data_IF_617702101241
#
_entry.id   IF_617702101241
#
_cell.length_a   1.000
_cell.length_b   1.000
_cell.length_c   1.000
_cell.angle_alpha   90.00
_cell.angle_beta   90.00
_cell.angle_gamma   90.00
#
_symmetry.space_group_name_H-M   'P 1'
#
loop_
_entity.id
_entity.type
_entity.pdbx_description
1 polymer ?
#
# COMPACT_ATOMS: atom_id res chain seq x y z
N UNK A 1 9.13 -5.74 9.97
CA UNK A 1 7.49 -6.25 9.68
C UNK A 1 7.33 -7.03 10.47
N UNK A 2 5.96 -6.71 11.16
CA UNK A 2 5.82 -7.81 12.07
C UNK A 2 4.68 -9.36 11.64
N UNK A 3 5.27 -10.51 12.22
CA UNK A 3 4.45 -11.51 11.92
C UNK A 3 2.94 -11.53 12.51
N UNK A 4 2.34 -12.30 11.33
CA UNK A 4 0.83 -12.81 11.51
C UNK A 4 0.28 -12.91 13.04
N UNK A 5 1.29 -14.01 13.83
CA UNK A 5 0.99 -13.98 14.98
C UNK A 5 0.76 -13.32 16.43
N UNK A 6 1.48 -12.04 16.32
CA UNK A 6 1.83 -11.24 17.05
C UNK A 6 1.11 -10.06 16.19
N UNK A 7 -0.03 -9.84 15.83
CA UNK A 7 -0.90 -8.77 15.42
C UNK A 7 -2.22 -8.69 16.43
N UNK A 8 -1.89 -7.09 16.87
CA UNK A 8 -2.45 -6.64 18.02
C UNK A 8 -3.57 -5.91 17.73
N UNK A 9 -4.57 -5.91 18.16
CA UNK A 9 -5.94 -5.08 17.64
C UNK A 9 -5.91 -3.48 17.85
N UNK A 10 -6.33 -2.45 16.40
CA UNK A 10 -6.06 -1.54 16.65
C UNK A 10 -5.10 -0.52 15.86
N UNK A 11 -3.96 -1.78 16.26
CA UNK A 11 -2.34 -0.71 15.01
C UNK A 11 -2.72 -0.52 13.65
N UNK A 12 -2.33 0.10 13.33
CA UNK A 12 -1.72 0.16 12.24
C UNK A 12 -0.14 -0.78 11.63
N UNK A 13 -0.26 -1.47 10.98
CA UNK A 13 1.00 -2.17 10.47
C UNK A 13 1.07 -3.12 9.13
N UNK A 14 2.52 -3.22 8.54
CA UNK A 14 2.43 -3.98 7.42
C UNK A 14 2.90 -5.23 7.35
N UNK A 15 2.56 -5.72 6.99
CA UNK A 15 2.70 -7.64 6.76
C UNK A 15 3.08 -8.02 5.46
N UNK A 16 3.64 -9.20 5.71
CA UNK A 16 4.13 -9.71 4.60
C UNK A 16 3.40 -10.91 4.44
N UNK A 17 2.78 -12.10 3.61
CA UNK A 17 1.92 -13.34 3.26
C UNK A 17 1.63 -13.76 1.89
N UNK A 18 1.54 -14.98 1.81
CA UNK A 18 1.41 -15.71 0.95
C UNK A 18 -0.21 -15.90 0.61
N UNK A 19 -1.00 -15.72 -0.50
CA UNK A 19 -2.21 -15.37 -0.50
C UNK A 19 -2.88 -17.30 -0.62
N UNK A 20 -3.56 -17.62 -0.08
CA UNK A 20 -3.87 -19.11 0.05
C UNK A 20 -5.21 -18.85 -0.83
N UNK A 21 -6.19 -18.06 -0.94
CA UNK A 21 -7.26 -18.10 -1.08
C UNK A 21 -8.25 -16.63 -1.34
N UNK A 22 -8.54 -16.70 -2.62
CA UNK A 22 -9.29 -15.27 -2.49
C UNK A 22 -11.27 -15.56 -3.23
N UNK A 23 -11.97 -15.15 -2.57
CA UNK A 23 -13.31 -15.48 -2.97
C UNK A 23 -13.95 -14.18 -2.82
N UNK A 24 -14.99 -13.90 -4.00
CA UNK A 24 -15.79 -12.59 -3.87
C UNK A 24 -17.66 -13.60 -3.57
N UNK A 25 -17.87 -12.78 -2.62
CA UNK A 25 -19.38 -12.83 -2.06
C UNK A 25 -20.09 -11.76 -2.03
N UNK A 26 -21.54 -11.87 -2.14
CA UNK A 26 -22.73 -10.93 -2.12
C UNK A 26 -22.73 -10.80 -0.85
N UNK A 27 -23.21 -9.80 -0.20
CA UNK A 27 -23.84 -9.55 1.43
C UNK A 27 -25.04 -9.50 0.87
N UNK A 28 -26.42 -9.52 2.24
CA UNK A 28 -27.17 -9.66 2.22
C UNK A 28 -28.12 -8.05 1.43
N UNK A 29 -27.19 -7.20 1.85
CA UNK A 29 -27.37 -5.55 1.07
C UNK A 29 -26.83 -5.30 0.02
N UNK A 30 -26.19 -6.57 -1.24
CA UNK A 30 -26.11 -6.65 -2.63
C UNK A 30 -24.62 -5.54 -2.81
N UNK A 31 -23.77 -5.41 -1.62
CA UNK A 31 -22.47 -5.01 -1.53
C UNK A 31 -21.38 -6.58 -1.73
N UNK A 32 -20.61 -6.03 -2.79
CA UNK A 32 -19.65 -7.09 -3.16
C UNK A 32 -18.37 -6.86 -2.41
N UNK A 33 -18.22 -8.39 -1.62
CA UNK A 33 -17.11 -8.43 -0.42
C UNK A 33 -16.19 -9.59 -1.00
N UNK A 34 -14.98 -9.16 -1.60
CA UNK A 34 -13.89 -9.93 -2.02
C UNK A 34 -13.24 -10.00 -0.71
N UNK A 35 -13.05 -11.61 -0.27
CA UNK A 35 -12.37 -11.73 1.08
C UNK A 35 -10.81 -12.88 0.67
N UNK A 36 -10.02 -12.63 0.88
CA UNK A 36 -8.90 -12.74 0.59
C UNK A 36 -8.03 -13.46 2.04
N UNK A 37 -7.79 -15.03 2.22
CA UNK A 37 -6.87 -15.42 3.45
C UNK A 37 -5.36 -15.75 2.79
N UNK A 38 -4.52 -15.02 3.48
CA UNK A 38 -3.06 -14.77 3.71
C UNK A 38 -2.03 -15.80 4.82
N UNK A 39 -1.58 -15.89 4.70
CA UNK A 39 -0.49 -16.45 5.37
C UNK A 39 0.71 -16.42 5.43
N UNK A 40 1.45 -16.17 6.58
CA UNK A 40 3.35 -15.65 6.62
C UNK A 40 3.72 -16.77 7.57
N UNK A 41 3.38 -18.86 7.04
CA UNK A 41 3.56 -19.33 7.85
C UNK A 41 3.42 -19.38 9.15
N UNK A 42 3.48 -18.60 9.96
CA UNK A 42 3.56 -18.03 11.14
C UNK A 42 2.15 -17.97 11.81
N UNK A 43 1.01 -17.77 11.19
CA UNK A 43 -0.58 -17.09 11.66
C UNK A 43 -1.40 -17.05 9.78
N UNK A 44 -2.64 -17.22 9.99
CA UNK A 44 -3.43 -16.74 8.49
C UNK A 44 -4.53 -15.84 9.26
N UNK A 45 -4.29 -14.70 8.51
CA UNK A 45 -4.93 -13.31 8.13
C UNK A 45 -6.38 -13.08 7.32
N UNK A 46 -7.33 -12.48 7.45
CA UNK A 46 -8.67 -12.46 6.20
C UNK A 46 -8.62 -10.88 6.29
N UNK A 47 -7.84 -10.48 5.11
CA UNK A 47 -8.28 -9.18 4.39
C UNK A 47 -9.64 -9.17 3.48
N UNK A 48 -9.96 -7.96 3.44
CA UNK A 48 -11.35 -7.75 2.84
C UNK A 48 -11.94 -6.97 2.05
N UNK A 49 -12.10 -6.56 0.75
CA UNK A 49 -12.24 -5.91 -0.09
C UNK A 49 -14.05 -5.22 -0.58
N UNK A 50 -14.20 -3.78 0.07
CA UNK A 50 -15.59 -3.78 -0.40
C UNK A 50 -15.71 -3.01 -1.64
N UNK A 51 -16.66 -3.69 -2.77
CA UNK A 51 -16.84 -3.25 -4.19
C UNK A 51 -15.75 -3.29 -4.89
N UNK A 52 -14.94 -4.33 -4.21
CA UNK A 52 -13.85 -4.07 -5.91
C UNK A 52 -13.37 -5.79 -6.26
N UNK A 53 -14.54 -6.06 -7.18
CA UNK A 53 -14.61 -7.34 -7.53
C UNK A 53 -13.60 -7.80 -8.58
N UNK A 54 -12.81 -6.94 -9.24
CA UNK A 54 -11.47 -7.06 -9.79
C UNK A 54 -10.52 -7.28 -9.31
N UNK A 55 -10.71 -7.44 -7.98
CA UNK A 55 -8.98 -7.89 -7.05
C UNK A 55 -9.35 -9.43 -7.02
N UNK A 56 -10.17 -10.46 -7.59
CA UNK A 56 -10.29 -11.73 -7.44
C UNK A 56 -9.18 -12.63 -8.83
N UNK A 57 -9.36 -11.69 -9.82
CA UNK A 57 -8.86 -11.92 -10.86
C UNK A 57 -7.22 -11.55 -10.51
N UNK A 58 -6.62 -10.61 -9.71
CA UNK A 58 -5.61 -10.18 -9.42
C UNK A 58 -4.71 -10.97 -8.34
N UNK A 59 -5.42 -11.27 -7.07
CA UNK A 59 -5.21 -11.90 -5.76
C UNK A 59 -5.18 -13.36 -6.11
N UNK A 60 -4.37 -13.97 -7.08
CA UNK A 60 -4.49 -15.38 -7.22
C UNK A 60 -3.68 -16.27 -6.24
N UNK A 61 -3.81 -17.44 -5.83
CA UNK A 61 -3.38 -18.50 -4.67
C UNK A 61 -2.07 -18.46 -5.10
N UNK A 62 -0.74 -18.48 -3.89
CA UNK A 62 0.11 -18.72 -4.11
C UNK A 62 1.19 -17.70 -4.24
N UNK A 63 0.14 -16.24 -4.69
CA UNK A 63 1.02 -15.15 -4.58
C UNK A 63 1.32 -14.36 -3.33
N UNK A 64 3.14 -14.19 -3.28
CA UNK A 64 3.05 -13.06 -2.27
C UNK A 64 2.72 -11.54 -2.55
N UNK A 65 2.22 -11.24 -1.24
CA UNK A 65 2.14 -10.18 -0.99
C UNK A 65 2.25 -9.17 0.06
N UNK A 66 2.27 -7.77 0.23
CA UNK A 66 2.44 -6.72 1.11
C UNK A 66 1.51 -6.71 1.25
N UNK A 67 0.62 -6.08 2.83
CA UNK A 67 -0.33 -5.49 2.91
C UNK A 67 -0.31 -4.89 4.56
N UNK A 68 -0.76 -3.55 4.17
CA UNK A 68 -0.67 -2.50 4.90
C UNK A 68 -2.55 -1.88 5.19
N UNK A 69 -2.73 -1.77 6.15
CA UNK A 69 -3.97 -1.51 7.33
C UNK A 69 -3.95 -1.08 8.49
N UNK A 70 -4.97 -1.18 8.87
CA UNK A 70 -5.30 -1.33 10.55
C UNK A 70 -5.85 -2.54 10.34
N UNK A 71 -5.08 -3.24 11.34
CA UNK A 71 -5.59 -4.56 11.86
C UNK A 71 -7.03 -4.12 12.93
N UNK A 72 -7.88 -5.03 12.73
CA UNK A 72 -9.36 -4.59 12.82
C UNK A 72 -9.57 -6.12 13.78
N UNK A 73 -10.72 -6.38 14.54
CA UNK A 73 -11.11 -7.53 14.76
C UNK A 73 -12.52 -8.18 14.23
N UNK A 74 -12.73 -9.39 14.11
CA UNK A 74 -13.77 -9.92 13.62
C UNK A 74 -14.29 -11.25 14.30
N UNK A 75 -15.29 -11.77 15.16
CA UNK A 75 -15.37 -13.18 15.73
C UNK A 75 -13.91 -13.26 16.48
N UNK A 76 -13.20 -12.51 17.23
CA UNK A 76 -12.10 -12.88 17.83
C UNK A 76 -10.62 -12.89 17.14
N UNK A 77 -10.86 -12.99 15.60
CA UNK A 77 -9.43 -13.19 14.99
C UNK A 77 -9.46 -11.66 14.22
N UNK A 78 -8.06 -11.36 13.71
CA UNK A 78 -7.40 -10.45 13.12
C UNK A 78 -7.84 -10.11 11.61
N UNK A 79 -8.30 -9.22 11.50
CA UNK A 79 -8.61 -9.30 10.24
C UNK A 79 -8.25 -7.47 9.61
N UNK A 80 -8.26 -7.56 8.13
CA UNK A 80 -7.82 -6.20 7.74
C UNK A 80 -9.28 -5.49 6.75
N UNK A 81 -9.36 -4.58 7.01
CA UNK A 81 -10.64 -4.14 6.31
C UNK A 81 -10.21 -2.92 5.19
N UNK A 82 -10.43 -3.30 4.19
CA UNK A 82 -10.27 -2.23 2.48
C UNK A 82 -8.52 -2.18 2.83
N UNK A 83 -7.56 -3.23 3.20
CA UNK A 83 -5.90 -2.26 3.31
C UNK A 83 -5.58 -2.64 2.02
N UNK A 84 -4.51 -1.43 2.08
CA UNK A 84 -3.63 -1.43 0.91
C UNK A 84 -2.74 -2.45 0.95
N UNK A 85 -2.61 -3.01 -0.88
CA UNK A 85 -1.80 -4.34 -1.01
C UNK A 85 -0.91 -4.06 -2.13
N UNK A 86 0.32 -4.51 -2.17
CA UNK A 86 0.99 -4.97 -3.49
C UNK A 86 1.93 -5.95 -3.72
N UNK A 87 2.13 -6.52 -4.71
CA UNK A 87 2.70 -7.41 -4.47
C UNK A 87 4.31 -8.06 -4.55
N UNK A 88 4.52 -9.17 -3.95
CA UNK A 88 6.12 -8.47 -3.60
C UNK A 88 7.24 -8.92 -4.37
N UNK A 89 6.66 -9.56 -5.64
CA UNK A 89 7.20 -9.91 -7.14
C UNK A 89 7.91 -8.57 -7.26
N UNK A 90 7.41 -7.78 -7.67
CA UNK A 90 7.89 -6.41 -7.81
C UNK A 90 8.29 -5.58 -7.22
N UNK A 91 10.02 -5.61 -7.36
CA UNK A 91 10.58 -4.61 -6.54
C UNK A 91 9.39 -4.10 -5.56
N UNK A 92 10.25 -3.81 -3.90
CA UNK A 92 9.04 -3.73 -2.97
C UNK A 92 9.72 -1.95 -2.88
N UNK A 93 8.94 -0.87 -4.24
CA UNK A 93 8.78 0.65 -4.65
C UNK A 93 8.60 1.20 -3.54
N UNK A 94 7.56 1.21 -2.78
CA UNK A 94 6.19 1.49 -2.54
C UNK A 94 6.55 1.23 -0.74
N UNK A 95 6.06 0.27 0.08
CA UNK A 95 6.26 0.04 0.58
C UNK A 95 7.52 0.17 2.17
N UNK A 96 8.82 0.49 1.74
CA UNK A 96 9.79 0.58 2.24
C UNK A 96 10.29 2.40 2.07
N UNK A 97 9.55 3.03 1.92
CA UNK A 97 10.24 4.65 1.77
C UNK A 97 8.70 5.47 2.35
N UNK A 98 9.21 6.50 2.33
CA UNK A 98 8.41 7.78 3.02
C UNK A 98 7.86 7.77 1.79
N UNK A 99 6.14 7.83 1.91
CA UNK A 99 5.03 7.79 0.89
C UNK A 99 4.90 9.49 1.02
N UNK A 100 4.48 10.70 -0.01
CA UNK A 100 4.31 11.23 -0.48
C UNK A 100 2.75 11.66 -0.06
N UNK A 101 1.77 12.22 0.60
CA UNK A 101 0.52 12.66 0.58
C UNK A 101 0.21 14.22 0.17
N UNK A 102 -0.84 13.57 -0.90
CA UNK A 102 -1.24 14.45 -1.75
C UNK A 102 -2.50 15.08 -1.15
N UNK A 103 -2.92 16.16 -1.30
CA UNK A 103 -4.55 16.71 -1.53
C UNK A 103 -5.23 16.02 -2.66
N UNK A 104 -6.69 15.48 -2.70
CA UNK A 104 -6.99 14.58 -4.00
C UNK A 104 -8.39 15.07 -4.15
N UNK A 105 -8.37 15.03 -5.72
CA UNK A 105 -9.53 15.73 -6.01
C UNK A 105 -10.31 14.95 -6.53
N UNK A 106 -12.22 14.74 -6.06
CA UNK A 106 -12.94 13.89 -6.99
C UNK A 106 -12.75 13.33 -8.23
N UNK A 107 -12.57 12.28 -8.12
CA UNK A 107 -12.06 11.40 -9.37
C UNK A 107 -10.54 10.84 -9.19
N UNK A 108 -10.02 11.15 -8.58
CA UNK A 108 -7.99 11.02 -8.76
C UNK A 108 -7.79 9.67 -7.48
N UNK A 109 -6.80 8.94 -7.59
CA UNK A 109 -7.16 8.39 -6.96
C UNK A 109 -5.77 8.25 -6.40
N UNK A 110 -5.18 8.51 -4.66
CA UNK A 110 -3.82 8.69 -4.20
C UNK A 110 -2.45 8.07 -5.32
N UNK A 111 -2.81 6.88 -5.42
CA UNK A 111 -1.94 6.36 -6.83
C UNK A 111 -1.16 6.67 -7.50
N UNK A 112 -2.63 7.26 -8.36
CA UNK A 112 -2.79 8.36 -9.82
C UNK A 112 -1.90 9.37 -9.60
N UNK A 113 -1.76 10.01 -8.36
CA UNK A 113 -1.49 11.14 -8.11
C UNK A 113 -0.18 11.06 -7.87
N UNK A 114 0.23 10.14 -6.88
CA UNK A 114 1.84 10.14 -6.68
C UNK A 114 2.45 9.30 -7.71
N UNK A 115 2.01 8.37 -8.98
CA UNK A 115 2.39 7.84 -10.09
C UNK A 115 2.43 9.45 -10.91
N UNK A 116 1.82 10.40 -10.92
CA UNK A 116 1.94 11.69 -11.69
C UNK A 116 2.69 12.33 -11.42
N UNK A 117 2.93 12.66 -10.29
CA UNK A 117 3.89 13.55 -9.53
C UNK A 117 5.36 12.81 -9.63
N UNK A 118 5.38 11.71 -9.48
CA UNK A 118 6.86 11.09 -9.80
C UNK A 118 7.40 11.16 -11.48
N UNK A 119 6.40 11.51 -12.22
CA UNK A 119 6.49 11.06 -13.51
C UNK A 119 7.38 12.93 -13.50
N UNK A 120 6.35 13.77 -13.36
CA UNK A 120 6.59 14.97 -13.60
C UNK A 120 7.82 15.61 -12.96
N UNK A 121 8.22 15.15 -11.82
CA UNK A 121 9.47 15.19 -10.98
C UNK A 121 10.79 14.66 -11.86
N UNK A 122 10.65 13.33 -11.90
CA UNK A 122 11.66 13.27 -12.53
C UNK A 122 12.01 13.26 -13.91
N UNK A 123 11.27 13.90 -14.45
CA UNK A 123 11.37 14.33 -16.19
C UNK A 123 11.66 15.82 -16.12
N UNK A 124 11.19 16.65 -15.19
CA UNK A 124 11.43 18.05 -15.25
C UNK A 124 12.57 18.60 -14.23
N UNK A 125 12.70 18.19 -13.22
CA UNK A 125 13.71 18.17 -12.04
C UNK A 125 14.92 18.79 -12.65
N UNK A 126 16.01 18.17 -13.29
CA UNK A 126 16.97 18.34 -13.96
C UNK A 126 16.60 19.28 -15.05
N UNK A 127 15.97 19.47 -15.59
CA UNK A 127 16.02 20.95 -16.03
C UNK A 127 15.41 22.36 -15.56
N UNK A 128 15.23 22.04 -14.03
CA UNK A 128 15.06 23.64 -13.29
C UNK A 128 16.36 23.72 -12.75
N UNK A 129 17.15 25.12 -12.80
CA UNK A 129 18.19 25.33 -11.98
C UNK A 129 18.38 25.90 -11.04
N UNK A 130 19.13 25.56 -10.04
CA UNK A 130 18.81 25.80 -8.65
C UNK A 130 19.04 27.12 -8.16
N UNK A 131 17.88 28.00 -7.83
CA UNK A 131 18.03 29.43 -7.65
C UNK A 131 18.81 29.64 -6.71
N UNK A 132 19.48 28.72 -5.74
CA UNK A 132 20.24 29.03 -4.54
C UNK A 132 21.67 29.17 -4.96
N UNK A 133 22.94 30.40 -5.13
CA UNK A 133 24.29 30.15 -5.52
C UNK A 133 25.15 29.16 -4.98
N UNK A 134 25.39 28.99 -5.21
CA UNK A 134 26.80 27.77 -5.11
C UNK A 134 27.30 28.05 -3.45
N UNK A 135 28.13 29.53 -3.44
CA UNK A 135 28.98 30.05 -1.58
C UNK A 135 27.42 29.53 -0.52
N UNK A 136 26.16 29.66 -0.87
CA UNK A 136 25.06 29.75 0.11
C UNK A 136 25.11 28.52 0.20
N UNK A 137 24.56 27.38 -0.41
CA UNK A 137 24.38 26.25 -0.40
C UNK A 137 25.39 25.43 -0.26
N UNK A 138 26.68 25.50 0.10
CA UNK A 138 28.06 24.90 0.69
C UNK A 138 28.21 25.43 2.06
N UNK A 139 28.00 27.02 2.23
CA UNK A 139 27.55 27.45 3.51
C UNK A 139 26.93 26.65 4.54
N UNK A 140 25.66 26.31 3.90
CA UNK A 140 24.54 25.89 5.14
C UNK A 140 24.40 24.29 4.79
N UNK A 141 24.97 23.89 4.14
CA UNK A 141 25.34 22.47 4.11
C UNK A 141 23.94 22.00 3.14
N UNK A 142 23.58 22.65 2.16
CA UNK A 142 22.29 22.06 1.27
C UNK A 142 22.39 21.46 0.21
N UNK A 143 21.41 20.35 -0.19
CA UNK A 143 21.64 19.48 -1.34
C UNK A 143 21.19 20.76 -2.39
N UNK A 144 22.02 20.11 -3.93
CA UNK A 144 21.40 20.88 -4.94
C UNK A 144 20.09 20.19 -5.14
N UNK A 145 18.95 20.96 -6.18
CA UNK A 145 18.15 20.85 -6.76
C UNK A 145 18.17 19.54 -7.69
N UNK A 146 19.11 19.01 -8.25
CA UNK A 146 19.73 18.41 -9.23
C UNK A 146 20.53 17.31 -8.87
#
# INVERSE_FOLDING_TARGET
MKPISKLEYGEQVTIIGTIWETRARRTRTNQIIVESVISDGTGSVKASWFNQRWLVGQLKAGMQIVISGKVEQFLGRPVFNNPEWEPLEIEPLRTRRIVPVYPLTKGLSSNKMRETMRTAVTQWAPRVPDPLPTALRQRLKLDNLT
#
